data_IF_289511522140
#
_entry.id   IF_289511522140
#
_cell.length_a   1.000
_cell.length_b   1.000
_cell.length_c   1.000
_cell.angle_alpha   90.00
_cell.angle_beta   90.00
_cell.angle_gamma   90.00
#
_symmetry.space_group_name_H-M   'P 1'
#
loop_
_entity.id
_entity.type
_entity.pdbx_description
1 polymer ?
#
# COMPACT_ATOMS: atom_id res chain seq x y z
N UNK A 1 -5.84 -7.54 -4.35
CA UNK A 1 -5.85 -7.02 -5.30
C UNK A 1 -4.73 -7.20 -6.33
N UNK A 2 -5.33 -8.11 -7.78
CA UNK A 2 -4.10 -8.55 -7.97
C UNK A 2 -2.94 -7.92 -8.75
N UNK A 3 -3.46 -6.51 -9.15
CA UNK A 3 -2.44 -5.59 -9.83
C UNK A 3 -1.03 -5.35 -8.71
N UNK A 4 -0.68 -5.73 -7.69
CA UNK A 4 0.11 -5.72 -7.35
C UNK A 4 1.36 -6.67 -7.19
N UNK A 5 0.95 -7.87 -8.19
CA UNK A 5 1.88 -8.72 -8.62
C UNK A 5 2.39 -8.72 -9.82
N UNK A 6 1.92 -7.27 -10.11
CA UNK A 6 2.44 -7.61 -12.04
C UNK A 6 3.77 -6.68 -11.84
N UNK A 7 4.71 -6.84 -12.88
CA UNK A 7 5.51 -6.20 -12.92
C UNK A 7 5.38 -4.28 -13.57
N UNK A 8 5.96 -3.80 -13.10
CA UNK A 8 5.80 -2.50 -13.54
C UNK A 8 5.97 -1.99 -14.99
N UNK A 9 7.32 -2.98 -15.20
CA UNK A 9 7.81 -2.57 -16.59
C UNK A 9 7.38 -3.33 -17.95
N UNK A 10 6.63 -4.72 -17.34
CA UNK A 10 5.75 -5.10 -18.44
C UNK A 10 4.40 -5.87 -18.22
N UNK A 11 4.09 -5.50 -17.24
CA UNK A 11 2.71 -6.01 -17.17
C UNK A 11 2.42 -7.16 -16.63
N UNK A 12 3.49 -7.96 -16.72
CA UNK A 12 2.69 -9.56 -16.32
C UNK A 12 3.09 -9.75 -15.01
N UNK A 13 3.04 -11.13 -14.74
CA UNK A 13 3.08 -11.88 -13.37
C UNK A 13 4.19 -12.05 -13.34
N UNK A 14 4.85 -11.71 -12.29
CA UNK A 14 6.75 -12.44 -11.82
C UNK A 14 6.41 -12.06 -10.68
N UNK A 15 5.88 -11.89 -9.76
CA UNK A 15 5.96 -12.29 -8.10
C UNK A 15 4.87 -12.04 -7.40
N UNK A 16 4.53 -13.20 -6.58
CA UNK A 16 3.46 -13.52 -6.05
C UNK A 16 3.71 -12.96 -4.84
N UNK A 17 3.17 -11.19 -5.14
CA UNK A 17 3.30 -10.38 -4.14
C UNK A 17 2.37 -10.60 -3.01
N UNK A 18 0.88 -11.20 -3.22
CA UNK A 18 -0.08 -11.09 -2.25
C UNK A 18 0.35 -12.64 -1.32
N UNK A 19 1.05 -13.50 -1.67
CA UNK A 19 1.22 -14.95 -0.62
C UNK A 19 2.80 -14.39 0.23
N UNK A 20 3.48 -13.32 -0.72
CA UNK A 20 4.59 -12.67 0.56
C UNK A 20 3.90 -11.63 1.24
N UNK A 21 3.07 -10.79 1.18
CA UNK A 21 2.67 -9.86 1.94
C UNK A 21 2.20 -10.71 3.09
N UNK A 22 1.07 -11.90 2.80
CA UNK A 22 0.13 -12.25 3.77
C UNK A 22 1.18 -13.72 4.65
N UNK A 23 2.14 -13.88 4.16
CA UNK A 23 3.12 -14.48 5.27
C UNK A 23 3.78 -13.77 6.14
N UNK A 24 4.04 -12.55 6.08
CA UNK A 24 4.77 -11.87 7.13
C UNK A 24 3.78 -10.46 7.98
N UNK A 25 2.39 -10.47 7.46
CA UNK A 25 1.65 -9.19 7.74
C UNK A 25 0.26 -10.01 8.53
N UNK A 26 0.22 -11.60 7.76
CA UNK A 26 -0.73 -11.87 8.23
C UNK A 26 -2.29 -11.80 7.28
N UNK A 27 -3.04 -11.83 7.82
CA UNK A 27 -4.63 -11.28 7.11
C UNK A 27 -5.83 -11.17 7.81
N UNK A 28 -6.03 -9.83 8.00
CA UNK A 28 -7.09 -9.41 9.02
C UNK A 28 -8.63 -9.81 8.54
N UNK A 29 -9.17 -10.68 9.42
CA UNK A 29 -10.60 -11.39 9.43
C UNK A 29 -10.35 -12.42 8.03
N UNK A 30 -9.09 -12.83 8.19
CA UNK A 30 -8.76 -14.24 7.49
C UNK A 30 -8.50 -13.74 5.57
N UNK A 31 -9.10 -12.20 5.27
CA UNK A 31 -9.24 -12.41 3.98
C UNK A 31 -8.62 -11.12 3.57
N UNK A 32 -8.44 -9.94 3.99
CA UNK A 32 -8.01 -8.91 4.22
C UNK A 32 -6.20 -8.65 4.45
N UNK A 33 -5.75 -8.45 3.39
CA UNK A 33 -4.13 -8.38 3.54
C UNK A 33 -4.02 -6.72 3.26
N UNK A 34 -3.78 -5.96 5.07
CA UNK A 34 -3.42 -4.66 5.14
C UNK A 34 -1.86 -4.17 4.75
N UNK A 35 -1.99 -3.46 3.75
CA UNK A 35 -0.74 -3.37 2.55
C UNK A 35 -0.85 -1.51 2.58
N UNK A 36 -1.02 -0.59 3.50
CA UNK A 36 -1.27 0.86 3.51
C UNK A 36 -2.88 1.49 3.98
N UNK A 37 -2.38 2.48 4.07
CA UNK A 37 -3.76 3.26 4.97
C UNK A 37 -4.37 4.05 4.14
N UNK A 38 -5.68 4.37 4.14
CA UNK A 38 -6.86 5.40 3.41
C UNK A 38 -6.65 6.68 4.50
N UNK A 39 -6.09 7.64 3.35
CA UNK A 39 -6.42 8.84 4.02
C UNK A 39 -7.25 9.63 3.29
N UNK A 40 -7.67 10.95 3.92
CA UNK A 40 -8.84 11.69 2.89
C UNK A 40 -8.09 13.57 3.02
N UNK A 41 -8.56 14.03 2.70
CA UNK A 41 -7.64 15.30 2.25
C UNK A 41 -8.89 16.13 3.26
N UNK A 42 -8.55 16.45 4.37
CA UNK A 42 -8.87 17.74 5.53
C UNK A 42 -9.05 19.57 5.00
N UNK A 43 -7.73 19.30 4.66
CA UNK A 43 -7.36 20.78 4.26
C UNK A 43 -6.63 20.82 3.24
N UNK A 44 -6.65 21.25 1.55
CA UNK A 44 -6.05 21.65 0.26
C UNK A 44 -4.61 22.42 0.58
N UNK A 45 -3.55 21.89 -0.17
CA UNK A 45 -2.18 22.66 0.36
C UNK A 45 -1.42 21.71 -0.94
N UNK A 46 -0.44 22.06 -0.85
CA UNK A 46 0.92 21.62 -1.83
C UNK A 46 1.75 20.69 -0.96
N UNK A 47 2.12 19.90 -1.65
CA UNK A 47 2.89 18.72 -0.66
C UNK A 47 4.62 18.60 -1.86
N UNK A 48 5.37 18.34 -1.09
CA UNK A 48 6.71 18.07 -1.90
C UNK A 48 7.84 17.03 -0.96
N UNK A 49 8.58 16.92 -1.95
CA UNK A 49 9.42 15.38 -1.22
C UNK A 49 10.10 16.18 -0.54
N UNK A 50 10.22 15.86 0.87
CA UNK A 50 10.90 16.48 2.05
C UNK A 50 10.54 17.23 2.87
N UNK A 51 8.96 17.50 2.87
CA UNK A 51 8.26 17.84 3.87
C UNK A 51 7.91 17.41 4.72
N UNK A 52 8.40 17.57 6.46
CA UNK A 52 7.73 17.15 7.50
C UNK A 52 6.67 16.52 7.67
N UNK A 53 6.35 15.66 7.92
CA UNK A 53 5.55 14.63 8.51
C UNK A 53 4.96 14.65 9.95
N UNK A 54 4.51 14.97 10.56
CA UNK A 54 3.79 15.17 12.00
C UNK A 54 2.44 14.54 12.11
N UNK A 55 2.06 13.53 13.53
CA UNK A 55 0.98 13.22 13.90
C UNK A 55 0.43 14.86 14.11
N UNK A 56 -1.12 15.02 13.90
CA UNK A 56 -1.53 15.55 14.77
C UNK A 56 -2.31 15.10 15.78
N UNK A 57 -1.75 16.60 16.96
CA UNK A 57 -2.35 16.14 17.94
C UNK A 57 -3.61 15.91 18.56
#
# INVERSE_FOLDING_TARGET
CAITTKNPDTGERDLDTLRVIKSYRGARGGKQLDFGVYGEVVTPGRVRVGDPIVPLA
#
